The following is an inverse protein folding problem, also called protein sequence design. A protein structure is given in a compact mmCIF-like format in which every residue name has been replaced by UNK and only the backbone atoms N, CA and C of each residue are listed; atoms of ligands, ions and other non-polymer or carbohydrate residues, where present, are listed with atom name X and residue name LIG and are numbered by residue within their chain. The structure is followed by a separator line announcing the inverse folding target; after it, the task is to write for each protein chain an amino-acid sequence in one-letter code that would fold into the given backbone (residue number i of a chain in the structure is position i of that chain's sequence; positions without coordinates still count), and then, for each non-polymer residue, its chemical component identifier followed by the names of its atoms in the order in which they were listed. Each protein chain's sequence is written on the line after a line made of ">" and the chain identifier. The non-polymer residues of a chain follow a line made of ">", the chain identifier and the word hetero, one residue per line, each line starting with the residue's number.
data_IF_311804042865
#
_entry.id   IF_311804042865
#
_cell.length_a   1.000
_cell.length_b   1.000
_cell.length_c   1.000
_cell.angle_alpha   90.00
_cell.angle_beta   90.00
_cell.angle_gamma   90.00
#
_symmetry.space_group_name_H-M   'P 1'
#
loop_
_entity.id
_entity.type
_entity.pdbx_description
1 polymer ?
#
# COMPACT_ATOMS: atom_id res chain seq x y z
N UNK A 1 -18.94 1.80 -6.94
CA UNK A 1 -18.57 1.65 -5.64
C UNK A 1 -18.07 3.55 -5.00
N UNK A 2 -16.88 3.87 -5.87
CA UNK A 2 -16.47 5.62 -5.91
C UNK A 2 -17.54 6.20 -6.54
N UNK A 3 -18.32 5.98 -7.44
CA UNK A 3 -19.09 6.93 -8.14
C UNK A 3 -20.60 7.13 -7.10
N UNK A 4 -20.61 6.55 -6.12
CA UNK A 4 -21.34 7.19 -5.30
C UNK A 4 -20.72 7.94 -3.72
N UNK A 5 -19.78 7.99 -3.70
CA UNK A 5 -19.23 9.01 -3.20
C UNK A 5 -19.07 10.62 -3.55
N UNK A 6 -19.81 11.84 -2.60
CA UNK A 6 -19.33 12.99 -3.20
C UNK A 6 -17.98 13.49 -3.57
N UNK A 7 -16.89 14.03 -4.62
CA UNK A 7 -16.22 14.52 -4.77
C UNK A 7 -15.35 13.43 -4.85
N UNK A 8 -15.60 12.24 -5.75
CA UNK A 8 -15.23 11.35 -6.07
C UNK A 8 -14.32 11.20 -7.53
N UNK A 9 -14.36 12.03 -7.90
CA UNK A 9 -14.26 12.67 -9.70
C UNK A 9 -12.91 12.83 -9.76
N UNK A 10 -11.62 13.13 -8.91
CA UNK A 10 -10.48 13.60 -8.66
C UNK A 10 -10.28 11.64 -8.86
N UNK A 11 -10.28 11.42 -7.90
CA UNK A 11 -9.66 9.85 -7.92
C UNK A 11 -10.37 8.99 -9.11
N UNK A 12 -11.28 8.84 -9.28
CA UNK A 12 -12.03 8.09 -10.06
C UNK A 12 -11.30 8.62 -11.71
N UNK A 13 -11.54 10.05 -12.07
CA UNK A 13 -10.05 10.35 -13.32
C UNK A 13 -9.01 9.97 -13.48
N UNK A 14 -7.88 9.60 -12.30
CA UNK A 14 -6.77 9.46 -12.13
C UNK A 14 -6.80 8.17 -12.02
N UNK A 15 -7.30 7.57 -11.82
CA UNK A 15 -7.55 5.95 -11.52
C UNK A 15 -7.53 5.29 -13.21
N UNK A 16 -9.17 6.21 -14.22
CA UNK A 16 -9.07 5.85 -15.47
C UNK A 16 -7.94 5.87 -16.46
N UNK A 17 -7.33 7.09 -15.77
CA UNK A 17 -6.33 7.70 -16.28
C UNK A 17 -4.94 6.48 -16.25
N UNK A 18 -4.90 6.01 -15.16
CA UNK A 18 -3.48 4.62 -14.98
C UNK A 18 -4.06 3.78 -15.98
N UNK A 19 -5.57 3.36 -15.56
CA UNK A 19 -5.55 2.00 -17.05
C UNK A 19 -5.48 2.27 -18.57
N UNK A 20 -6.05 3.99 -18.14
CA UNK A 20 -5.86 3.99 -19.75
C UNK A 20 -4.29 3.46 -20.58
N UNK A 21 -3.29 4.56 -19.32
CA UNK A 21 -2.07 4.46 -19.65
C UNK A 21 -1.35 2.76 -19.89
N UNK A 22 -1.91 2.20 -19.61
CA UNK A 22 -1.55 0.93 -19.05
C UNK A 22 -1.80 -0.03 -20.58
N UNK A 23 -1.83 0.50 -21.40
CA UNK A 23 -2.12 -0.04 -22.95
C UNK A 23 -1.23 0.77 -23.83
N UNK A 24 -0.31 1.76 -23.44
CA UNK A 24 0.00 2.79 -24.40
C UNK A 24 1.27 2.08 -24.73
N UNK A 25 1.88 1.22 -24.34
CA UNK A 25 3.47 0.49 -24.58
C UNK A 25 4.58 0.80 -23.23
N UNK A 26 5.32 0.59 -23.79
CA UNK A 26 6.06 0.02 -22.42
C UNK A 26 6.47 1.13 -21.33
N UNK A 27 6.42 0.60 -20.36
CA UNK A 27 6.48 1.99 -18.85
C UNK A 27 7.71 2.62 -19.09
N UNK A 28 7.70 3.74 -18.49
CA UNK A 28 9.02 4.91 -18.21
C UNK A 28 8.75 5.82 -17.15
N UNK A 29 9.77 6.21 -16.73
CA UNK A 29 9.84 7.27 -15.85
C UNK A 29 8.81 8.83 -16.41
N UNK A 30 9.00 9.21 -17.96
CA UNK A 30 7.95 10.08 -18.31
C UNK A 30 6.73 9.94 -18.50
N UNK A 31 6.17 8.58 -18.38
CA UNK A 31 4.87 8.31 -18.11
C UNK A 31 4.20 8.27 -16.43
N UNK A 32 5.09 8.44 -15.82
CA UNK A 32 5.26 8.10 -14.37
C UNK A 32 4.95 9.64 -14.11
N UNK A 33 5.57 10.18 -14.31
CA UNK A 33 5.48 11.62 -14.16
C UNK A 33 4.45 12.11 -14.83
N UNK A 34 4.17 12.14 -15.92
CA UNK A 34 2.82 12.22 -16.30
C UNK A 34 1.59 12.08 -15.54
N UNK A 35 1.51 10.83 -14.82
CA UNK A 35 0.54 10.14 -14.08
C UNK A 35 0.51 10.87 -12.59
N UNK A 36 1.46 11.08 -12.02
CA UNK A 36 2.06 11.92 -10.90
C UNK A 36 1.33 12.85 -10.60
N UNK A 37 1.95 14.13 -11.93
CA UNK A 37 1.13 15.73 -12.42
C UNK A 37 1.88 16.34 -11.47
N UNK A 38 1.23 17.37 -10.83
CA UNK A 38 1.65 17.73 -9.29
C UNK A 38 1.81 17.02 -8.17
N UNK A 39 2.00 15.94 -8.25
CA UNK A 39 2.11 15.41 -6.75
C UNK A 39 0.61 14.93 -6.08
N UNK A 40 -0.48 14.98 -6.39
CA UNK A 40 -1.60 15.40 -5.93
C UNK A 40 -2.08 13.35 -5.38
N UNK A 41 -2.90 13.44 -3.76
CA UNK A 41 -3.10 12.24 -3.53
C UNK A 41 -3.53 11.62 -4.61
N UNK A 42 -4.86 11.81 -5.63
CA UNK A 42 -4.79 11.14 -6.98
C UNK A 42 -4.19 10.53 -8.05
N UNK A 43 -2.96 11.12 -8.33
CA UNK A 43 -2.12 11.04 -8.80
C UNK A 43 -1.09 10.14 -8.12
N UNK A 44 -0.40 10.59 -6.96
CA UNK A 44 -0.01 9.12 -6.38
C UNK A 44 -0.66 7.87 -6.44
N UNK A 45 -1.64 8.09 -6.25
CA UNK A 45 -2.83 6.54 -6.23
C UNK A 45 -2.63 5.93 -7.98
N UNK A 46 -2.90 6.85 -9.00
CA UNK A 46 -2.83 6.58 -10.49
C UNK A 46 -1.14 6.19 -10.44
N UNK A 47 0.05 6.44 -10.25
CA UNK A 47 1.26 6.16 -10.57
C UNK A 47 0.93 5.07 -9.78
N UNK A 48 0.72 4.76 -8.54
CA UNK A 48 0.78 3.30 -8.06
C UNK A 48 -0.07 2.00 -8.37
N UNK A 49 -1.20 2.23 -8.56
CA UNK A 49 -1.84 1.48 -10.08
C UNK A 49 -1.04 1.17 -10.94
N UNK A 50 -0.85 2.39 -11.61
CA UNK A 50 0.07 1.97 -13.32
C UNK A 50 1.21 0.79 -13.05
N UNK A 51 1.93 1.54 -11.71
CA UNK A 51 3.56 0.70 -11.65
C UNK A 51 3.18 -0.78 -11.06
N UNK A 52 1.78 -1.19 -10.56
CA UNK A 52 1.46 -2.77 -10.30
C UNK A 52 1.05 -3.39 -11.13
N UNK A 53 0.16 -2.88 -12.33
CA UNK A 53 -0.31 -3.24 -13.37
C UNK A 53 0.86 -3.41 -14.26
N UNK A 54 1.50 -2.62 -14.69
CA UNK A 54 2.69 -2.64 -15.77
C UNK A 54 3.72 -3.87 -15.25
N UNK A 55 4.27 -3.95 -14.11
CA UNK A 55 5.58 -4.14 -13.65
C UNK A 55 5.15 -5.72 -13.61
N UNK A 56 6.73 -5.65 -14.36
CA UNK A 56 7.11 -7.44 -14.80
C UNK A 56 7.20 -8.52 -13.22
N UNK A 57 7.52 -7.87 -11.97
CA UNK A 57 7.84 -8.58 -10.62
C UNK A 57 7.71 -7.21 -9.49
N UNK A 58 8.02 -7.59 -8.47
CA UNK A 58 7.90 -7.00 -7.09
C UNK A 58 8.56 -5.17 -7.65
N UNK A 59 10.19 -6.42 -7.86
CA UNK A 59 10.86 -5.39 -7.75
C UNK A 59 11.11 -4.04 -9.45
N UNK A 60 10.43 -4.72 -10.53
CA UNK A 60 10.76 -3.30 -11.31
C UNK A 60 9.08 -2.88 -11.31
N UNK A 61 8.23 -3.45 -10.76
CA UNK A 61 6.86 -2.26 -10.37
C UNK A 61 7.25 -0.81 -9.20
N UNK A 62 8.03 -1.59 -8.28
CA UNK A 62 8.88 -0.37 -7.41
C UNK A 62 9.66 0.60 -8.02
N UNK A 63 11.05 -0.09 -8.21
CA UNK A 63 11.76 1.04 -9.60
C UNK A 63 11.00 1.94 -9.95
N UNK A 64 9.86 1.57 -11.09
CA UNK A 64 8.94 2.15 -11.68
C UNK A 64 8.28 3.15 -10.89
N UNK A 65 7.88 3.26 -9.64
CA UNK A 65 7.34 3.87 -8.82
C UNK A 65 8.31 5.06 -8.41
N UNK A 66 9.03 4.71 -8.01
CA UNK A 66 10.47 5.38 -7.11
C UNK A 66 10.94 6.18 -7.94
N UNK A 67 11.38 5.98 -9.14
CA UNK A 67 12.30 6.67 -10.50
C UNK A 67 11.62 7.90 -11.24
N UNK A 68 10.78 8.66 -10.35
CA UNK A 68 10.54 10.18 -10.24
C UNK A 68 10.68 11.27 -9.49
N UNK A 69 10.64 12.77 -9.40
CA UNK A 69 10.74 13.75 -9.20
C UNK A 69 9.60 13.82 -8.12
N UNK A 70 8.37 13.77 -7.61
CA UNK A 70 7.21 13.95 -7.04
C UNK A 70 7.38 13.15 -5.76
N UNK A 71 6.17 13.07 -5.30
CA UNK A 71 6.45 12.31 -3.95
C UNK A 71 6.70 10.51 -4.29
N UNK A 72 7.89 10.21 -4.62
CA UNK A 72 8.22 9.02 -4.48
C UNK A 72 8.24 7.92 -3.57
N UNK A 73 8.36 8.25 -2.33
CA UNK A 73 8.55 7.56 -1.06
C UNK A 73 6.61 7.03 -0.97
N UNK A 74 6.15 8.47 -1.37
CA UNK A 74 4.48 7.83 -1.29
C UNK A 74 4.20 6.68 -2.30
N UNK A 75 4.63 6.79 -3.37
CA UNK A 75 4.48 6.66 -4.41
C UNK A 75 4.67 4.94 -4.23
N UNK A 76 5.99 4.69 -3.90
CA UNK A 76 6.85 2.94 -3.48
C UNK A 76 5.83 2.83 -2.43
N UNK A 77 5.12 3.42 -1.43
CA UNK A 77 4.59 3.02 -0.52
C UNK A 77 3.36 2.43 -0.91
N UNK A 78 2.66 3.07 -1.73
CA UNK A 78 1.47 2.46 -2.03
C UNK A 78 1.48 1.33 -3.31
N UNK A 79 2.56 1.40 -4.20
CA UNK A 79 3.02 0.77 -5.48
C UNK A 79 3.15 -0.93 -4.34
N UNK A 80 3.90 -0.04 -3.18
CA UNK A 80 4.43 -1.99 -2.59
C UNK A 80 3.16 -2.45 -1.90
N UNK A 81 2.33 -1.84 -1.25
CA UNK A 81 1.38 -1.93 -0.74
C UNK A 81 0.49 -2.83 -1.69
N UNK A 82 -0.03 -2.20 -2.62
CA UNK A 82 -0.78 -3.00 -3.76
C UNK A 82 0.48 -4.40 -4.12
N UNK A 83 1.37 -4.50 -4.45
CA UNK A 83 2.30 -5.87 -5.26
C UNK A 83 2.09 -6.72 -3.90
N UNK A 84 2.59 -5.91 -3.25
CA UNK A 84 2.31 -7.02 -1.45
C UNK A 84 1.07 -7.85 -1.33
N UNK A 85 0.06 -6.66 -1.30
CA UNK A 85 -1.25 -7.55 -1.65
C UNK A 85 -1.58 -8.76 -2.54
N UNK A 86 -1.37 -8.52 -3.77
CA UNK A 86 -1.42 -9.30 -4.57
C UNK A 86 -0.52 -10.51 -4.86
N UNK A 87 0.79 -10.50 -4.19
CA UNK A 87 1.93 -11.50 -4.60
C UNK A 87 2.50 -12.03 -3.35
N UNK A 88 1.82 -11.64 -1.89
CA UNK A 88 2.19 -11.94 -0.64
C UNK A 88 3.88 -11.45 -0.75
N UNK A 89 4.47 -11.58 0.78
CA UNK A 89 5.17 -10.72 1.18
C UNK A 89 6.73 -11.77 0.47
N UNK A 90 6.38 -13.12 0.24
CA UNK A 90 7.47 -14.30 -0.40
C UNK A 90 8.30 -13.53 -1.64
N UNK A 91 7.49 -13.21 -2.22
CA UNK A 91 7.67 -12.24 -3.73
C UNK A 91 8.53 -10.73 -3.19
N UNK A 92 8.56 -10.53 -1.98
CA UNK A 92 9.37 -8.92 -1.81
C UNK A 92 11.24 -9.81 -2.37
N UNK A 93 11.92 -9.02 -2.54
CA UNK A 93 13.31 -8.73 -2.87
C UNK A 93 13.98 -9.03 -1.58
N UNK A 94 14.48 -10.06 -1.25
CA UNK A 94 15.06 -10.57 -0.18
C UNK A 94 16.32 -9.56 0.13
N UNK A 95 17.11 -9.01 -0.69
CA UNK A 95 18.04 -8.27 -0.28
C UNK A 95 18.10 -6.71 -0.22
N UNK A 96 16.40 -6.58 -0.47
CA UNK A 96 15.80 -5.41 -0.18
C UNK A 96 15.65 -4.92 1.39
N UNK A 97 14.83 -6.62 1.57
CA UNK A 97 14.42 -6.60 3.02
C UNK A 97 14.99 -6.99 3.87
N UNK A 98 16.99 -7.02 3.53
CA UNK A 98 17.93 -7.29 4.59
C UNK A 98 18.22 -5.87 5.31
N UNK A 99 18.03 -5.02 4.30
CA UNK A 99 18.32 -3.55 4.90
C UNK A 99 17.10 -2.71 4.83
N UNK A 100 16.07 -3.15 5.08
CA UNK A 100 14.88 -2.18 5.49
C UNK A 100 14.57 -2.12 7.41
N UNK A 101 15.17 -0.66 7.29
CA UNK A 101 15.12 -0.29 8.94
C UNK A 101 13.55 -0.64 9.00
N UNK A 102 13.87 -1.15 10.81
CA UNK A 102 12.29 -1.40 11.72
C UNK A 102 11.72 -2.77 11.05
N UNK A 103 12.53 -3.61 9.82
CA UNK A 103 11.79 -4.92 9.60
C UNK A 103 10.80 -5.83 10.63
N UNK A 104 11.89 -6.31 11.44
CA UNK A 104 10.88 -6.95 12.67
C UNK A 104 9.94 -6.18 13.08
N UNK A 105 9.89 -5.07 13.60
CA UNK A 105 8.48 -4.29 14.05
C UNK A 105 7.55 -4.25 13.24
N UNK A 106 7.82 -4.08 11.88
CA UNK A 106 6.59 -4.44 10.70
C UNK A 106 6.22 -5.60 10.03
N UNK A 107 7.37 -6.38 10.39
CA UNK A 107 6.70 -8.38 10.19
C UNK A 107 5.69 -8.61 11.53
N UNK A 108 6.04 -7.98 13.12
CA UNK A 108 5.42 -8.29 13.62
C UNK A 108 3.74 -7.53 13.80
N UNK A 109 3.88 -5.86 13.27
CA UNK A 109 3.01 -5.37 13.44
C UNK A 109 1.48 -6.32 12.17
N UNK A 110 2.14 -6.20 11.15
CA UNK A 110 1.68 -7.09 10.25
C UNK A 110 1.01 -8.32 10.49
N UNK A 111 1.67 -9.29 11.64
CA UNK A 111 1.08 -10.80 11.93
C UNK A 111 -0.22 -10.48 12.42
N UNK A 112 0.48 -9.27 13.74
CA UNK A 112 -0.74 -8.54 14.55
C UNK A 112 -2.09 -8.63 13.45
N UNK A 113 -1.68 -7.76 12.69
CA UNK A 113 -2.86 -7.33 11.71
C UNK A 113 -3.55 -8.42 11.32
N UNK A 114 -2.98 -9.16 10.64
CA UNK A 114 -3.70 -9.79 10.23
C UNK A 114 -4.27 -11.12 10.86
N UNK A 115 -3.85 -11.16 12.44
CA UNK A 115 -4.82 -12.25 13.28
C UNK A 115 -5.62 -11.36 14.02
N UNK A 116 -5.77 -10.03 13.84
CA UNK A 116 -6.91 -9.15 14.37
C UNK A 116 -8.00 -9.33 13.27
N UNK A 117 -7.70 -9.10 11.96
CA UNK A 117 -8.78 -9.18 10.72
C UNK A 117 -9.14 -10.57 10.42
N UNK A 118 -8.51 -11.62 10.97
CA UNK A 118 -8.81 -13.01 10.88
C UNK A 118 -9.60 -13.96 12.23
N UNK A 119 -8.66 -13.73 13.23
CA UNK A 119 -9.12 -14.12 14.34
C UNK A 119 -9.40 -13.06 15.68
N UNK A 120 -10.49 -12.20 14.73
CA UNK A 120 -10.98 -11.53 16.04
C UNK A 120 -11.65 -11.85 17.37
N UNK A 121 -12.76 -12.67 17.18
CA UNK A 121 -13.29 -13.82 18.36
C UNK A 121 -12.32 -14.33 19.60
N UNK A 122 -11.29 -15.10 18.65
CA UNK A 122 -10.62 -15.26 19.58
C UNK A 122 -9.34 -14.28 20.15
N UNK A 123 -9.21 -13.39 19.54
CA UNK A 123 -7.92 -11.96 20.75
C UNK A 123 -9.42 -11.19 21.46
N UNK A 124 -10.65 -11.16 20.82
CA UNK A 124 -11.77 -10.88 21.56
C UNK A 124 -12.73 -11.19 21.80
N UNK A 125 -13.16 -11.24 23.57
CA UNK A 125 -14.44 -12.17 23.78
C UNK A 125 -15.26 -10.59 24.73
N UNK A 126 -17.02 -11.59 24.83
CA UNK A 126 -18.07 -10.32 25.55
C UNK A 126 -17.20 -9.74 26.36
N UNK A 127 -16.12 -10.13 27.22
CA UNK A 127 -15.78 -9.86 28.67
C UNK A 127 -14.34 -8.51 28.43
N UNK A 128 -13.69 -8.63 27.01
CA UNK A 128 -12.45 -7.94 27.10
C UNK A 128 -11.27 -8.69 26.03
N UNK A 129 -10.53 -7.93 25.86
CA UNK A 129 -9.12 -8.39 24.88
C UNK A 129 -8.56 -9.37 25.67
N UNK A 130 -7.87 -10.12 24.86
CA UNK A 130 -6.97 -11.46 25.45
C UNK A 130 -5.39 -10.41 26.62
N UNK A 131 -5.18 -11.14 27.66
CA UNK A 131 -4.09 -10.43 28.23
C UNK A 131 -3.09 -10.29 27.09
N UNK A 132 -2.57 -11.00 26.27
CA UNK A 132 -1.20 -11.24 25.14
C UNK A 132 -1.73 -9.86 24.52
N UNK A 133 -3.01 -9.75 23.85
CA UNK A 133 -3.25 -8.73 22.50
C UNK A 133 -2.81 -7.46 23.77
N UNK A 134 -3.54 -7.16 24.81
CA UNK A 134 -3.25 -5.71 25.45
C UNK A 134 -2.29 -5.31 26.47
N UNK A 135 -1.20 -6.52 26.46
CA UNK A 135 0.01 -6.30 26.54
C UNK A 135 1.09 -5.43 25.24
N UNK A 136 0.78 -5.89 24.11
CA UNK A 136 0.56 -5.13 22.62
C UNK A 136 0.66 -4.29 23.00
N UNK A 137 -0.79 -3.85 22.75
CA UNK A 137 -1.74 -2.75 22.59
C UNK A 137 -2.57 -2.31 23.17
N UNK A 138 -1.93 -1.43 24.03
CA UNK A 138 -2.98 -1.36 25.75
C UNK A 138 -3.48 -0.21 25.26
N UNK A 139 -4.64 -0.59 25.96
CA UNK A 139 -6.21 0.34 25.61
C UNK A 139 -5.63 1.40 27.34
N UNK A 140 -5.50 2.91 26.85
CA UNK A 140 -5.58 3.95 27.86
C UNK A 140 -6.62 3.68 28.94
N UNK A 141 -6.58 3.92 30.02
CA UNK A 141 -7.52 3.78 31.27
C UNK A 141 -8.60 4.85 31.06
N UNK A 142 -9.33 4.33 30.25
CA UNK A 142 -10.72 5.71 30.05
C UNK A 142 -11.55 5.17 30.72
N UNK A 143 -11.77 6.60 31.51
CA UNK A 143 -12.66 6.71 32.29
C UNK A 143 -14.28 5.77 32.39
N UNK A 144 -14.17 4.97 33.19
CA UNK A 144 -15.64 4.69 34.06
C UNK A 144 -16.29 5.11 34.90
#
# INVERSE_FOLDING_TARGET
>A
LLAARPGHEPVSDALQHALGAVRQGMPGPARVAELAGRGAAEGVLAVAVYCALVGEDVRHGLCLAVNQSGPSGAAGALTGGLLGALHGETALPPAWLAELEGRPTLLVLADDFAMEMTQGPALHGPTGSSPGWLARYPRGAGAA
#
